data_IF_162373037210
#
_entry.id   IF_162373037210
#
_cell.length_a   1.000
_cell.length_b   1.000
_cell.length_c   1.000
_cell.angle_alpha   90.00
_cell.angle_beta   90.00
_cell.angle_gamma   90.00
#
_symmetry.space_group_name_H-M   'P 1'
#
loop_
_entity.id
_entity.type
_entity.pdbx_description
1 polymer ?
#
# COMPACT_ATOMS: atom_id res chain seq x y z
N UNK A 1 -6.44 -8.14 -15.61
CA UNK A 1 -5.46 -8.81 -16.35
C UNK A 1 -4.45 -9.41 -15.90
N UNK A 2 -4.58 -9.75 -14.14
CA UNK A 2 -3.52 -10.45 -13.69
C UNK A 2 -1.93 -9.63 -13.96
N UNK A 3 -1.80 -8.90 -14.62
CA UNK A 3 -0.45 -8.19 -14.86
C UNK A 3 0.34 -7.93 -13.56
N UNK A 4 -0.09 -7.89 -12.14
CA UNK A 4 0.10 -7.40 -10.80
C UNK A 4 0.57 -9.27 -10.24
N UNK A 5 -0.12 -9.56 -10.38
CA UNK A 5 -0.17 -11.16 -10.14
C UNK A 5 1.23 -11.92 -11.01
N UNK A 6 1.29 -11.35 -12.27
CA UNK A 6 2.42 -12.05 -12.94
C UNK A 6 4.09 -11.57 -12.76
N UNK A 7 3.72 -10.31 -12.02
CA UNK A 7 5.06 -9.54 -12.17
C UNK A 7 5.62 -9.77 -10.52
N UNK A 8 4.52 -10.15 -9.65
CA UNK A 8 4.73 -10.64 -8.30
C UNK A 8 5.36 -12.23 -8.33
N UNK A 9 4.97 -12.85 -9.34
CA UNK A 9 5.28 -14.14 -9.07
C UNK A 9 7.06 -14.48 -10.11
N UNK A 10 7.00 -13.17 -10.77
CA UNK A 10 8.50 -13.09 -11.80
C UNK A 10 9.40 -12.38 -10.15
N UNK A 11 9.02 -12.24 -9.64
CA UNK A 11 10.39 -11.22 -8.49
C UNK A 11 10.49 -11.91 -7.40
N UNK A 12 9.22 -12.96 -6.91
CA UNK A 12 9.42 -14.00 -6.15
C UNK A 12 10.63 -15.56 -6.50
N UNK A 13 10.43 -15.81 -7.80
CA UNK A 13 11.40 -16.19 -9.28
C UNK A 13 12.54 -15.77 -9.16
N UNK A 14 13.49 -14.58 -8.90
CA UNK A 14 14.14 -14.04 -8.64
C UNK A 14 15.02 -14.38 -7.67
N UNK A 15 14.33 -14.40 -6.51
CA UNK A 15 14.99 -14.88 -5.28
C UNK A 15 15.72 -16.28 -5.45
N UNK A 16 15.32 -17.07 -6.35
CA UNK A 16 15.80 -18.49 -6.60
C UNK A 16 15.87 -18.95 -5.14
N UNK A 17 17.17 -19.52 -4.90
CA UNK A 17 17.09 -20.74 -3.84
C UNK A 17 17.52 -20.01 -2.72
N UNK A 18 17.55 -18.37 -2.42
CA UNK A 18 17.32 -17.90 -1.37
C UNK A 18 16.05 -17.68 -0.42
N UNK A 19 15.65 -18.87 -0.40
CA UNK A 19 13.76 -18.93 0.17
C UNK A 19 13.91 -17.94 1.65
N UNK A 20 14.83 -17.92 2.50
CA UNK A 20 14.33 -17.32 3.69
C UNK A 20 14.46 -15.60 3.15
N UNK A 21 14.83 -15.32 1.62
CA UNK A 21 14.45 -13.71 1.31
C UNK A 21 12.97 -13.53 1.30
N UNK A 22 12.17 -14.74 0.73
CA UNK A 22 10.54 -14.43 0.64
C UNK A 22 9.89 -13.53 1.17
N UNK A 23 10.03 -13.36 2.40
CA UNK A 23 9.17 -12.62 2.73
C UNK A 23 9.96 -11.16 2.83
N UNK A 24 10.73 -10.67 2.74
CA UNK A 24 11.61 -9.55 2.47
C UNK A 24 11.02 -8.88 1.04
N UNK A 25 10.95 -10.04 -0.01
CA UNK A 25 10.27 -9.78 -1.07
C UNK A 25 9.15 -9.43 -1.55
N UNK A 26 8.42 -10.01 -0.30
CA UNK A 26 7.29 -9.58 -0.68
C UNK A 26 6.85 -8.24 -0.01
N UNK A 27 7.83 -8.20 1.06
CA UNK A 27 7.72 -6.67 1.70
C UNK A 27 7.68 -5.53 0.60
N UNK A 28 8.79 -5.94 -0.06
CA UNK A 28 8.99 -4.63 -1.72
C UNK A 28 7.87 -4.67 -2.16
N UNK A 29 7.17 -5.98 -2.56
CA UNK A 29 6.31 -6.16 -3.46
C UNK A 29 5.16 -5.21 -2.69
N UNK A 30 4.72 -5.10 -1.62
CA UNK A 30 4.10 -4.84 -0.85
C UNK A 30 3.89 -2.77 -0.77
N UNK A 31 5.21 -2.37 -0.80
CA UNK A 31 5.63 -1.37 -0.90
C UNK A 31 5.10 -0.41 -2.14
N UNK A 32 5.92 -1.36 -3.12
CA UNK A 32 5.57 -1.49 -4.59
C UNK A 32 4.36 -0.94 -4.97
N UNK A 33 3.23 -2.05 -5.05
CA UNK A 33 1.93 -1.97 -5.00
C UNK A 33 1.53 -1.07 -4.53
N UNK A 34 1.65 -0.83 -3.48
CA UNK A 34 0.64 0.56 -2.22
C UNK A 34 1.24 1.73 -3.07
N UNK A 35 2.82 1.95 -3.02
CA UNK A 35 3.28 3.44 -3.55
C UNK A 35 2.94 3.68 -4.91
N UNK A 36 2.81 2.92 -5.53
CA UNK A 36 2.75 3.09 -7.12
C UNK A 36 1.05 3.04 -7.84
N UNK A 37 0.56 2.35 -6.44
CA UNK A 37 -0.95 1.49 -7.01
C UNK A 37 -1.97 2.18 -6.20
N UNK A 38 -2.93 1.54 -6.12
CA UNK A 38 -4.57 1.71 -5.62
C UNK A 38 -4.60 2.61 -4.13
N UNK A 39 -3.38 2.63 -3.75
CA UNK A 39 -3.41 3.02 -2.08
C UNK A 39 -3.40 1.52 -0.92
N UNK A 40 -3.39 1.63 0.06
CA UNK A 40 -2.85 0.70 1.17
C UNK A 40 -4.06 -0.60 1.12
N UNK A 41 -5.53 0.62 1.30
CA UNK A 41 -6.68 -0.72 1.44
C UNK A 41 -6.74 -1.97 0.41
N UNK A 42 -6.46 -1.30 -0.70
CA UNK A 42 -6.86 -2.48 -1.40
C UNK A 42 -4.87 -3.66 -1.79
N UNK A 43 -4.19 -2.78 -1.87
CA UNK A 43 -3.48 -3.87 -1.75
C UNK A 43 -2.78 -4.47 -0.59
N UNK A 44 -3.69 -4.38 0.84
CA UNK A 44 -3.83 -5.10 1.99
C UNK A 44 -4.42 -6.24 1.73
N UNK A 45 -5.29 -6.35 0.72
CA UNK A 45 -6.61 -7.25 0.63
C UNK A 45 -5.68 -8.16 -0.62
N UNK A 46 -4.74 -7.84 -1.28
CA UNK A 46 -3.74 -8.28 -2.71
C UNK A 46 -2.55 -8.86 -1.73
N UNK A 47 -2.30 -8.71 -0.68
CA UNK A 47 -0.78 -9.04 -0.59
C UNK A 47 -0.92 -10.36 -0.27
N UNK A 48 -1.77 -11.03 1.09
CA UNK A 48 -1.84 -12.34 1.93
C UNK A 48 -2.34 -13.22 0.08
N UNK A 49 -3.12 -12.92 -0.59
CA UNK A 49 -3.43 -13.64 -1.16
C UNK A 49 -2.37 -14.36 -2.27
N UNK A 50 -1.24 -13.48 -2.58
CA UNK A 50 -0.14 -13.38 -2.93
C UNK A 50 0.98 -14.50 -1.96
N UNK A 51 1.45 -14.06 -1.00
CA UNK A 51 1.84 -14.13 -0.19
C UNK A 51 2.22 -15.46 0.49
N UNK A 52 0.69 -16.02 0.87
CA UNK A 52 0.38 -17.01 1.31
C UNK A 52 0.73 -18.19 0.51
N UNK A 53 0.50 -18.60 -0.29
CA UNK A 53 0.92 -19.34 -1.43
C UNK A 53 2.12 -19.49 -2.30
N UNK A 54 2.92 -18.33 -1.84
CA UNK A 54 4.30 -18.47 -2.32
C UNK A 54 4.77 -18.54 -1.27
N UNK A 55 4.64 -18.67 0.02
CA UNK A 55 5.30 -18.72 1.49
C UNK A 55 4.90 -20.28 1.86
N UNK A 56 4.34 -20.82 1.43
CA UNK A 56 3.84 -22.27 1.41
C UNK A 56 4.81 -23.20 0.42
N UNK A 57 4.81 -22.39 -1.11
CA UNK A 57 5.69 -23.46 -2.14
C UNK A 57 7.28 -23.29 -1.99
N UNK A 58 7.30 -22.28 -1.10
CA UNK A 58 8.73 -22.01 -0.84
C UNK A 58 9.51 -22.93 0.69
N UNK A 59 8.24 -23.19 1.08
CA UNK A 59 8.63 -23.73 2.72
C UNK A 59 8.80 -22.45 3.65
N UNK A 60 8.60 -21.59 3.49
CA UNK A 60 8.47 -20.53 4.64
C UNK A 60 7.38 -20.17 5.19
N UNK A 61 7.23 -20.04 6.74
CA UNK A 61 5.74 -19.76 7.10
C UNK A 61 5.01 -18.47 6.87
N UNK A 62 4.00 -18.96 6.02
CA UNK A 62 3.17 -18.59 5.51
C UNK A 62 2.35 -16.90 6.38
N UNK A 63 2.34 -17.17 7.26
CA UNK A 63 1.38 -16.11 8.20
C UNK A 63 2.57 -15.41 9.02
N UNK A 64 3.93 -15.77 8.64
CA UNK A 64 4.94 -14.65 8.59
C UNK A 64 5.27 -13.40 7.31
N UNK A 65 5.01 -14.75 6.18
CA UNK A 65 5.13 -13.72 5.20
C UNK A 65 4.31 -12.50 4.57
N UNK A 66 2.73 -13.04 5.12
CA UNK A 66 2.17 -12.27 5.07
C UNK A 66 1.99 -10.80 5.81
N UNK A 67 2.18 -10.74 6.56
CA UNK A 67 2.34 -9.89 8.21
C UNK A 67 3.50 -8.87 7.36
N UNK A 68 4.65 -9.54 7.01
CA UNK A 68 5.61 -8.90 6.55
C UNK A 68 5.17 -7.86 5.20
N UNK A 69 4.51 -8.92 4.48
CA UNK A 69 4.19 -7.74 3.40
C UNK A 69 3.53 -6.85 3.24
N UNK A 70 2.46 -7.09 4.28
CA UNK A 70 1.40 -5.93 4.36
C UNK A 70 2.59 -4.95 5.37
N UNK A 71 3.20 -5.29 6.26
CA UNK A 71 4.19 -4.19 6.75
C UNK A 71 4.74 -3.17 5.61
N UNK A 72 5.15 -3.82 4.53
CA UNK A 72 5.58 -3.29 3.30
C UNK A 72 4.76 -2.46 2.55
N UNK A 73 3.08 -2.75 2.34
CA UNK A 73 1.75 -1.99 2.24
C UNK A 73 2.27 -0.58 3.31
N UNK A 74 2.03 -0.75 4.45
CA UNK A 74 2.08 -0.11 5.31
C UNK A 74 3.00 1.70 4.63
N UNK A 75 4.14 0.88 4.64
CA UNK A 75 5.58 1.35 4.17
C UNK A 75 5.12 2.39 3.36
N UNK A 76 4.73 2.29 1.98
CA UNK A 76 4.29 2.14 0.64
C UNK A 76 2.89 3.28 0.71
N UNK A 77 2.77 3.60 2.09
CA UNK A 77 1.38 4.49 2.08
C UNK A 77 0.92 5.48 1.81
N UNK A 78 2.17 6.34 2.48
CA UNK A 78 2.48 7.76 2.43
C UNK A 78 3.51 8.69 1.26
N UNK A 79 3.33 7.78 0.26
CA UNK A 79 3.49 7.81 -1.26
C UNK A 79 3.09 9.25 -1.67
N UNK A 80 3.52 10.32 -2.28
CA UNK A 80 2.94 11.10 -2.81
C UNK A 80 1.60 10.72 -4.20
N UNK A 81 1.81 9.39 -4.26
CA UNK A 81 1.16 8.75 -5.12
C UNK A 81 -0.32 8.22 -5.10
N UNK A 82 -0.70 8.07 -3.48
CA UNK A 82 -1.29 7.49 -3.11
C UNK A 82 -2.57 8.35 -2.65
N UNK A 83 -4.28 8.04 -2.36
CA UNK A 83 -5.01 8.51 -2.33
C UNK A 83 -4.85 9.07 -0.54
N UNK A 84 -4.06 8.66 0.04
CA UNK A 84 -4.23 8.43 2.05
C UNK A 84 -2.92 9.91 1.87
N UNK A 85 -2.15 10.04 1.14
CA UNK A 85 -0.90 10.94 1.28
C UNK A 85 -1.42 12.32 0.73
N UNK A 86 -2.46 12.39 -0.28
CA UNK A 86 -3.13 13.45 -0.70
C UNK A 86 -3.73 13.68 0.52
N UNK A 87 -4.79 13.07 0.94
CA UNK A 87 -5.79 13.99 1.67
C UNK A 87 -4.93 14.26 2.86
N UNK A 88 -3.59 13.53 3.27
CA UNK A 88 -2.45 14.12 4.34
C UNK A 88 -2.58 15.89 4.13
N UNK A 89 -1.79 15.43 2.65
CA UNK A 89 -1.42 16.60 2.14
C UNK A 89 -1.84 17.97 2.03
N UNK A 90 -3.19 17.74 1.79
CA UNK A 90 -4.35 18.67 2.21
C UNK A 90 -4.41 19.31 3.87
N UNK A 91 -4.76 18.68 4.02
CA UNK A 91 -4.78 19.19 5.76
C UNK A 91 -3.22 20.03 6.08
N UNK A 92 -2.16 19.24 5.63
CA UNK A 92 -1.21 20.01 5.90
C UNK A 92 -1.10 21.74 5.56
N UNK A 93 -1.52 21.36 3.77
CA UNK A 93 -1.33 23.46 3.19
C UNK A 93 -2.19 24.02 3.90
N UNK A 94 -3.63 23.45 3.79
CA UNK A 94 -4.63 24.22 4.95
C UNK A 94 -3.99 24.58 6.61
N UNK A 95 -3.18 24.18 7.16
CA UNK A 95 -2.93 24.20 8.18
C UNK A 95 -1.20 25.22 8.87
N UNK A 96 -1.41 25.74 6.72
CA UNK A 96 0.11 26.65 6.44
C UNK A 96 1.69 25.63 6.49
N UNK A 97 1.08 24.28 6.91
CA UNK A 97 2.41 23.60 6.40
C UNK A 97 3.19 23.00 5.13
N UNK A 98 4.57 22.70 5.27
CA UNK A 98 4.48 22.37 3.99
C UNK A 98 3.96 20.83 3.46
N UNK A 99 3.42 20.38 2.66
CA UNK A 99 2.68 19.14 2.29
C UNK A 99 3.42 18.32 1.64
N UNK A 100 4.63 18.07 2.25
CA UNK A 100 5.71 17.55 1.70
C UNK A 100 5.28 15.98 3.20
N UNK A 101 4.62 15.18 2.31
CA UNK A 101 5.09 13.79 3.15
C UNK A 101 6.23 12.91 2.78
N UNK A 102 7.13 13.11 1.83
CA UNK A 102 8.09 11.85 2.44
C UNK A 102 8.40 11.82 3.73
N UNK A 103 9.00 12.76 4.87
CA UNK A 103 9.14 12.48 6.22
C UNK A 103 8.38 11.49 6.88
N UNK A 104 6.97 11.77 6.51
CA UNK A 104 6.40 10.65 7.06
C UNK A 104 6.21 9.19 6.48
N UNK A 105 6.76 9.54 5.65
CA UNK A 105 6.86 8.12 4.94
C UNK A 105 7.84 7.19 5.44
N UNK A 106 9.34 8.23 5.01
CA UNK A 106 10.47 7.21 6.13
C UNK A 106 10.42 6.57 7.31
N UNK A 107 9.56 7.53 7.85
CA UNK A 107 9.06 7.16 9.51
C UNK A 107 8.49 6.17 9.73
N UNK A 108 7.70 6.23 8.72
CA UNK A 108 6.74 4.97 8.30
C UNK A 108 7.27 3.71 8.32
N UNK A 109 8.47 4.10 7.43
CA UNK A 109 8.94 3.12 6.31
C UNK A 109 10.17 2.23 7.64
N UNK A 110 10.85 3.36 8.19
CA UNK A 110 11.88 2.87 9.32
C UNK A 110 10.71 2.01 10.74
N UNK A 111 9.63 2.57 10.77
CA UNK A 111 9.43 1.72 11.96
C UNK A 111 8.49 0.11 11.24
N UNK A 112 7.97 0.26 10.39
CA UNK A 112 7.88 -1.19 9.62
C UNK A 112 9.16 -1.66 9.06
N UNK A 113 10.07 -1.65 9.01
CA UNK A 113 11.18 -2.43 8.61
C UNK A 113 11.78 -2.94 9.79
N UNK A 114 11.42 -2.22 10.90
CA UNK A 114 12.00 -2.92 12.26
C UNK A 114 11.08 -3.81 12.80
N UNK A 115 9.64 -3.24 12.66
CA UNK A 115 8.59 -4.71 12.94
C UNK A 115 8.48 -6.05 12.45
N UNK A 116 9.10 -5.72 10.76
CA UNK A 116 9.48 -6.76 10.05
C UNK A 116 10.26 -7.72 10.26
N UNK A 117 11.76 -7.10 10.82
CA UNK A 117 12.90 -7.82 11.25
C UNK A 117 12.59 -8.44 12.66
N UNK A 118 11.63 -7.76 13.24
CA UNK A 118 11.20 -8.07 14.58
C UNK A 118 10.04 -9.44 14.23
N UNK A 119 9.43 -9.76 13.57
CA UNK A 119 8.34 -10.44 13.20
C UNK A 119 9.49 -11.82 12.53
N UNK A 120 10.50 -11.27 11.77
CA UNK A 120 11.17 -12.52 10.80
C UNK A 120 11.95 -13.15 12.46
N UNK A 121 12.34 -12.63 13.48
CA UNK A 121 13.02 -13.36 14.51
C UNK A 121 12.00 -13.74 15.10
N UNK A 122 11.08 -13.33 15.62
CA UNK A 122 9.75 -14.54 16.49
C UNK A 122 9.33 -15.28 15.80
N UNK A 123 9.15 -15.25 14.41
CA UNK A 123 9.01 -16.93 13.35
C UNK A 123 10.27 -17.46 13.20
N UNK A 124 11.20 -17.47 13.85
CA UNK A 124 12.46 -18.05 13.12
C UNK A 124 12.24 -18.42 11.88
N UNK A 125 12.45 -16.98 10.68
CA UNK A 125 12.37 -16.86 9.35
C UNK A 125 13.68 -17.44 8.68
N UNK A 126 14.97 -18.03 9.30
CA UNK A 126 15.46 -18.34 8.69
C UNK A 126 15.26 -20.09 8.48
N UNK A 127 14.46 -20.79 9.07
CA UNK A 127 14.22 -22.03 9.33
C UNK A 127 13.01 -22.09 7.60
N UNK A 128 13.73 -22.81 6.91
CA UNK A 128 12.86 -23.48 5.75
C UNK A 128 12.80 -25.19 6.16
N UNK A 129 11.31 -24.98 5.72
CA UNK A 129 10.33 -26.69 5.54
C UNK A 129 11.19 -27.69 4.46
N UNK A 130 12.31 -27.91 4.89
CA UNK A 130 13.04 -29.35 4.01
C UNK A 130 12.18 -30.03 3.29
N UNK A 131 10.84 -30.14 3.81
CA UNK A 131 9.95 -31.55 3.13
C UNK A 131 9.31 -30.76 1.83
N UNK A 132 9.54 -29.31 1.53
CA UNK A 132 9.03 -29.25 0.68
C UNK A 132 9.90 -28.71 -0.65
N UNK A 133 9.60 -29.98 -1.64
CA UNK A 133 10.21 -29.93 -2.55
C UNK A 133 10.04 -28.92 -3.99
N UNK A 134 11.68 -28.32 -4.26
CA UNK A 134 11.30 -27.29 -5.59
C UNK A 134 10.08 -27.54 -6.69
N UNK A 135 8.92 -27.35 -6.03
CA UNK A 135 7.66 -27.24 -6.60
C UNK A 135 7.62 -25.53 -7.75
N UNK A 136 8.43 -25.18 -7.53
CA UNK A 136 8.36 -23.37 -8.25
C UNK A 136 9.18 -23.64 -9.73
N UNK A 137 8.70 -25.08 -10.34
CA UNK A 137 9.06 -25.30 -11.97
C UNK A 137 8.43 -24.90 -12.81
N UNK A 138 6.85 -24.28 -12.49
CA UNK A 138 6.43 -24.12 -13.77
C UNK A 138 6.97 -22.79 -14.06
N UNK A 139 6.66 -23.15 -15.84
CA UNK A 139 7.32 -21.73 -16.47
C UNK A 139 6.26 -20.73 -16.30
N UNK A 140 6.31 -19.65 -15.98
CA UNK A 140 5.63 -18.61 -15.65
C UNK A 140 5.16 -18.19 -17.28
N UNK A 141 4.50 -17.76 -17.66
CA UNK A 141 4.10 -17.36 -19.25
C UNK A 141 4.62 -16.29 -19.26
N UNK A 142 5.56 -16.09 -20.74
CA UNK A 142 5.65 -14.53 -20.83
C UNK A 142 4.48 -13.78 -20.87
N UNK A 143 4.78 -11.60 -20.37
CA UNK A 143 3.74 -10.94 -20.53
C UNK A 143 2.93 -10.52 -22.06
N UNK A 144 1.84 -10.58 -21.90
CA UNK A 144 1.49 -10.12 -23.54
C UNK A 144 1.63 -9.01 -23.72
N UNK A 145 1.08 -8.46 -24.57
CA UNK A 145 0.58 -7.16 -25.21
C UNK A 145 0.19 -6.60 -24.13
N UNK A 146 -1.26 -7.10 -23.59
CA UNK A 146 -1.87 -6.06 -22.79
C UNK A 146 -1.34 -5.85 -21.57
N UNK A 147 -0.87 -6.82 -20.99
CA UNK A 147 -0.28 -6.49 -20.02
C UNK A 147 0.94 -5.27 -19.92
N UNK A 148 1.64 -5.97 -21.17
CA UNK A 148 3.13 -4.81 -21.37
C UNK A 148 2.42 -3.32 -21.59
N UNK A 149 1.16 -3.29 -21.93
CA UNK A 149 0.59 -1.60 -21.99
C UNK A 149 0.49 -1.78 -20.43
N UNK A 150 -0.44 -2.32 -19.57
CA UNK A 150 -0.49 -2.13 -18.47
C UNK A 150 0.33 -1.77 -17.91
N UNK A 151 1.27 -2.00 -17.84
CA UNK A 151 2.56 -1.89 -17.18
C UNK A 151 3.04 -0.40 -17.30
N UNK A 152 3.12 -0.32 -18.94
CA UNK A 152 3.53 0.84 -19.32
C UNK A 152 2.74 2.37 -18.69
N UNK A 153 1.29 2.18 -18.52
CA UNK A 153 0.41 3.28 -17.92
C UNK A 153 0.82 2.91 -16.79
N UNK A 154 1.13 2.10 -15.80
CA UNK A 154 1.57 2.45 -14.35
C UNK A 154 2.79 3.57 -14.25
N UNK A 155 4.10 2.99 -15.28
CA UNK A 155 4.82 3.41 -15.39
C UNK A 155 4.81 4.86 -15.45
N UNK A 156 4.20 5.07 -16.74
CA UNK A 156 3.91 6.77 -17.45
C UNK A 156 2.84 7.33 -16.01
N UNK A 157 1.84 6.74 -15.03
CA UNK A 157 1.41 7.63 -14.64
C UNK A 157 2.54 7.77 -12.80
N UNK A 158 3.16 7.08 -12.53
CA UNK A 158 3.90 7.34 -11.53
C UNK A 158 5.45 8.27 -11.84
N UNK A 159 5.75 8.77 -13.14
CA UNK A 159 6.78 9.45 -14.00
C UNK A 159 5.85 10.94 -13.52
N UNK A 160 4.39 10.66 -14.56
CA UNK A 160 3.99 12.01 -14.55
C UNK A 160 3.46 12.82 -13.20
N UNK A 161 3.38 11.71 -12.11
CA UNK A 161 2.80 12.36 -10.76
C UNK A 161 3.91 12.39 -10.19
N UNK A 162 5.53 12.31 -10.29
CA UNK A 162 6.43 12.58 -9.51
C UNK A 162 7.59 13.44 -10.10
N UNK A 163 7.40 13.20 -11.79
CA UNK A 163 8.40 14.41 -11.98
C UNK A 163 7.56 16.00 -12.79
N UNK A 164 6.01 15.91 -12.72
CA UNK A 164 5.20 16.84 -13.54
C UNK A 164 4.63 17.09 -13.03
N UNK A 165 4.01 16.71 -11.76
CA UNK A 165 3.35 17.22 -10.71
C UNK A 165 1.60 17.10 -11.08
N UNK A 166 1.70 15.91 -11.81
CA UNK A 166 0.03 15.55 -12.52
C UNK A 166 -0.49 15.00 -11.63
N UNK A 167 -2.11 15.51 -11.81
CA UNK A 167 -3.03 15.12 -10.68
C UNK A 167 -3.26 13.38 -10.93
N UNK A 168 -3.21 12.44 -10.37
CA UNK A 168 -2.80 11.01 -9.84
C UNK A 168 -3.85 10.63 -10.03
N UNK A 169 -5.37 10.95 -9.89
CA UNK A 169 -6.75 11.17 -10.14
C UNK A 169 -7.17 10.65 -11.39
N UNK A 170 -7.11 12.14 -12.36
CA UNK A 170 -7.50 12.39 -13.23
C UNK A 170 -6.66 11.69 -14.54
N UNK A 171 -5.24 11.84 -14.51
CA UNK A 171 -3.77 10.97 -15.48
C UNK A 171 -4.51 9.57 -14.75
N UNK A 172 -5.15 9.13 -13.61
CA UNK A 172 -5.21 7.35 -13.75
C UNK A 172 -6.26 7.41 -14.14
N UNK A 173 -7.56 7.91 -14.15
CA UNK A 173 -8.52 7.90 -14.59
C UNK A 173 -8.82 7.94 -16.34
N UNK A 174 -8.05 8.89 -16.77
CA UNK A 174 -7.36 8.86 -18.45
C UNK A 174 -6.74 7.11 -18.80
N UNK A 175 -5.51 7.56 -18.00
CA UNK A 175 -5.08 6.17 -18.27
C UNK A 175 -5.41 4.79 -18.31
N UNK A 176 -6.19 4.05 -17.22
CA UNK A 176 -7.48 3.25 -17.03
C UNK A 176 -8.32 3.42 -18.10
N UNK A 177 -8.88 4.73 -18.60
CA UNK A 177 -9.91 4.66 -19.73
C UNK A 177 -9.22 4.05 -21.04
N UNK A 178 -8.16 4.18 -21.42
CA UNK A 178 -7.47 4.20 -22.11
C UNK A 178 -7.23 2.76 -22.42
N UNK A 179 -6.11 2.23 -21.19
CA UNK A 179 -6.12 0.70 -21.42
C UNK A 179 -7.73 -0.16 -21.73
N UNK A 180 -8.89 -0.05 -21.30
CA UNK A 180 -10.42 -0.55 -20.85
C UNK A 180 -10.28 -0.04 -22.86
N UNK A 181 -10.51 1.23 -23.55
CA UNK A 181 -11.02 1.09 -24.56
C UNK A 181 -9.79 0.05 -25.98
N UNK A 182 -8.16 0.00 -25.32
CA UNK A 182 -7.48 -0.62 -26.31
C UNK A 182 -8.13 -2.42 -25.58
N UNK A 183 -8.97 -2.53 -24.85
CA UNK A 183 -9.02 -4.09 -24.32
C UNK A 183 -8.10 -4.74 -23.74
N UNK A 184 -7.22 -3.97 -22.95
CA UNK A 184 -6.47 -4.70 -21.97
C UNK A 184 -7.10 -5.24 -20.35
N UNK A 185 -8.14 -4.83 -20.71
CA UNK A 185 -9.22 -5.16 -19.24
C UNK A 185 -10.75 -5.43 -19.90
N UNK A 186 -11.34 -6.70 -18.43
CA UNK A 186 -12.93 -5.87 -18.53
C UNK A 186 -13.66 -5.02 -18.02
N UNK A 187 -14.09 -4.11 -18.80
CA UNK A 187 -14.98 -2.95 -18.21
C UNK A 187 -15.83 -3.47 -17.26
N UNK A 188 -16.55 -4.45 -16.78
CA UNK A 188 -17.30 -4.96 -15.79
C UNK A 188 -16.40 -5.28 -14.61
N UNK A 189 -15.34 -5.58 -14.90
CA UNK A 189 -14.20 -6.56 -13.69
C UNK A 189 -13.80 -5.10 -13.06
N UNK A 190 -13.39 -4.17 -14.22
CA UNK A 190 -12.64 -3.08 -13.75
C UNK A 190 -13.65 -2.06 -13.05
N UNK A 191 -15.02 -1.97 -12.90
CA UNK A 191 -15.83 -1.22 -12.31
C UNK A 191 -16.05 -2.32 -10.87
N UNK A 192 -16.45 -3.42 -10.99
CA UNK A 192 -16.28 -3.97 -9.47
C UNK A 192 -15.15 -3.92 -9.15
N UNK A 193 -14.14 -3.99 -9.27
CA UNK A 193 -12.96 -3.70 -8.53
C UNK A 193 -12.97 -2.48 -8.13
N UNK A 194 -13.31 -1.54 -8.44
CA UNK A 194 -13.63 -0.03 -7.29
C UNK A 194 -14.00 -0.45 -6.46
N UNK A 195 -13.40 -0.07 -4.98
CA UNK A 195 -13.12 0.16 -3.76
C UNK A 195 -14.56 1.21 -3.33
N UNK A 196 -15.96 0.40 -3.67
CA UNK A 196 -17.41 1.49 -3.84
C UNK A 196 -17.36 2.00 -2.62
N UNK A 197 -17.01 0.76 -1.52
CA UNK A 197 -16.95 1.14 0.33
C UNK A 197 -16.21 2.47 0.54
N UNK A 198 -14.86 2.31 0.41
CA UNK A 198 -14.05 2.90 0.67
C UNK A 198 -14.15 4.29 0.67
N UNK A 199 -14.75 4.65 -0.79
CA UNK A 199 -14.75 5.70 -1.71
C UNK A 199 -16.33 6.52 -0.92
N UNK A 200 -17.38 5.97 -0.75
CA UNK A 200 -18.72 6.30 0.08
C UNK A 200 -17.93 6.60 1.71
N UNK A 201 -17.87 5.49 2.01
CA UNK A 201 -17.12 5.90 3.70
C UNK A 201 -16.27 7.11 3.67
N UNK A 202 -15.58 7.65 2.71
CA UNK A 202 -14.14 8.62 3.11
C UNK A 202 -15.23 10.28 2.67
N UNK A 203 -16.09 9.93 1.76
CA UNK A 203 -17.28 10.74 1.39
C UNK A 203 -18.38 11.41 2.37
N UNK A 204 -18.33 9.92 2.87
CA UNK A 204 -19.33 10.14 4.36
C UNK A 204 -18.80 10.86 5.65
N UNK A 205 -17.45 10.65 6.06
CA UNK A 205 -16.97 11.16 6.69
C UNK A 205 -16.25 12.59 6.78
N UNK A 206 -15.82 12.94 5.43
CA UNK A 206 -15.67 14.19 4.94
C UNK A 206 -16.36 14.52 5.20
N UNK A 207 -18.05 14.71 4.93
CA UNK A 207 -19.38 15.15 5.36
C UNK A 207 -19.10 15.44 6.13
N UNK A 208 -19.34 14.70 7.21
CA UNK A 208 -19.68 14.76 8.76
C UNK A 208 -18.82 15.50 9.26
N UNK A 209 -17.39 15.45 8.88
CA UNK A 209 -16.04 16.11 9.72
C UNK A 209 -16.18 17.86 9.13
N UNK A 210 -16.83 18.00 7.88
CA UNK A 210 -16.64 19.16 7.55
C UNK A 210 -18.13 19.71 8.61
N UNK A 211 -19.15 19.38 8.67
CA UNK A 211 -20.29 19.69 9.92
C UNK A 211 -19.85 20.04 10.67
N UNK A 212 -19.10 18.65 11.99
CA UNK A 212 -18.03 19.31 12.75
C UNK A 212 -17.38 20.34 12.93
N UNK A 213 -16.60 20.50 11.99
CA UNK A 213 -15.52 21.47 11.86
C UNK A 213 -16.64 22.83 11.73
N UNK A 214 -17.65 23.06 11.05
CA UNK A 214 -18.67 23.95 11.01
C UNK A 214 -19.42 24.42 12.63
N UNK A 215 -19.58 23.75 13.30
CA UNK A 215 -20.11 23.37 14.42
C UNK A 215 -19.36 24.02 15.38
N UNK A 216 -18.04 24.02 15.29
CA UNK A 216 -17.35 24.06 16.43
C UNK A 216 -16.39 22.72 16.87
N UNK A 217 -17.08 21.82 16.90
CA UNK A 217 -16.69 20.77 17.29
C UNK A 217 -15.34 20.07 17.16
N UNK A 218 -14.57 20.77 16.07
CA UNK A 218 -12.96 20.58 16.19
C UNK A 218 -12.56 21.14 17.37
N UNK A 219 -12.69 22.29 17.32
CA UNK A 219 -12.53 23.40 18.36
C UNK A 219 -12.51 22.79 19.89
N UNK A 220 -13.92 22.30 20.07
CA UNK A 220 -14.04 21.65 21.61
C UNK A 220 -13.24 20.62 21.59
N UNK A 221 -12.72 19.55 20.60
CA UNK A 221 -12.01 18.42 20.84
C UNK A 221 -10.63 19.07 20.69
N UNK A 222 -10.47 19.60 19.95
CA UNK A 222 -8.75 20.31 19.85
C UNK A 222 -8.54 20.91 21.34
N UNK A 223 -9.29 21.75 22.32
CA UNK A 223 -8.96 22.32 23.19
C UNK A 223 -9.09 21.23 24.75
N UNK A 224 -10.05 20.31 24.51
CA UNK A 224 -9.95 19.50 25.41
C UNK A 224 -8.94 18.22 25.65
N UNK A 225 -7.94 17.83 24.01
CA UNK A 225 -6.98 17.72 24.01
C UNK A 225 -5.52 18.21 24.46
N UNK A 226 -5.64 19.65 23.96
CA UNK A 226 -4.63 20.35 24.55
C UNK A 226 -4.56 20.27 26.29
N UNK A 227 -5.98 20.15 26.82
CA UNK A 227 -5.76 20.37 28.24
C UNK A 227 -5.05 19.24 28.56
N UNK A 228 -5.06 18.14 28.25
CA UNK A 228 -4.09 17.02 28.44
C UNK A 228 -2.70 16.66 28.16
N UNK A 229 -2.37 17.81 26.91
CA UNK A 229 -1.22 17.65 26.25
C UNK A 229 -0.30 18.74 26.02
N UNK A 230 1.04 17.91 26.49
CA UNK A 230 2.14 18.67 26.62
C UNK A 230 2.87 18.50 25.23
N UNK A 231 3.94 19.38 25.05
CA UNK A 231 4.87 19.51 23.96
C UNK A 231 5.45 18.18 24.25
N UNK A 232 5.69 17.18 25.36
CA UNK A 232 6.63 15.93 24.98
C UNK A 232 5.70 14.73 25.22
N UNK A 233 3.95 14.88 25.51
CA UNK A 233 3.23 13.63 25.61
C UNK A 233 2.21 13.57 24.48
N UNK A 234 2.03 14.89 23.60
CA UNK A 234 1.06 15.32 22.34
C UNK A 234 1.37 13.76 21.73
N UNK A 235 2.71 13.36 21.36
CA UNK A 235 2.92 12.46 20.30
C UNK A 235 2.52 10.73 20.67
N UNK A 236 2.37 10.79 22.26
CA UNK A 236 1.97 9.80 22.95
C UNK A 236 0.22 9.30 23.13
N UNK A 237 0.01 10.79 23.67
CA UNK A 237 -1.97 10.74 23.17
C UNK A 237 -2.45 10.84 21.94
N UNK A 238 -1.55 11.58 21.27
CA UNK A 238 -2.10 11.14 19.59
C UNK A 238 -2.37 9.56 19.32
N UNK A 239 -1.14 8.94 19.72
CA UNK A 239 -0.90 7.84 19.03
C UNK A 239 -1.76 6.54 19.90
N UNK A 240 -2.04 6.58 21.24
CA UNK A 240 -3.15 6.01 21.96
C UNK A 240 -4.40 6.23 21.54
N UNK A 241 -4.90 7.60 21.47
CA UNK A 241 -5.80 7.99 20.97
C UNK A 241 -6.60 7.43 19.41
N UNK A 242 -5.37 6.83 18.38
CA UNK A 242 -5.56 7.09 17.14
C UNK A 242 -5.72 5.05 17.20
N UNK A 243 -4.88 4.61 18.28
CA UNK A 243 -4.98 2.98 18.62
C UNK A 243 -6.20 2.58 19.08
N UNK A 244 -7.34 3.40 19.84
CA UNK A 244 -8.19 2.63 20.68
C UNK A 244 -9.48 3.36 19.32
N UNK A 245 -9.37 4.26 18.25
CA UNK A 245 -10.10 4.27 17.24
C UNK A 245 -10.35 3.16 16.12
#
# INVERSE_FOLDING_TARGET
NGTLELLANKIVRLVGKKKHLVPFVMYALGFVICAVGPGAIPSLAIIPVIAIPVAVSAGVNPIMTAIIGDLGVMSGRMSPLTPESAVVRELMEEQGLNGNTLPIMAAITITALVTAIVVYIYYKGWQIDPSVKDSVQEKLPAFNLQQWLSLTGLVMLAIGALFFSWNVGLTGFLIGSVLLILGCGNEKKAIAAVPWNVILMVLGVGILMNIISISGGIDIMVSALEAVMGKRTAAMIMAIASGLM
#
